data_IF_690111119572
#
_entry.id   IF_690111119572
#
_cell.length_a   1.000
_cell.length_b   1.000
_cell.length_c   1.000
_cell.angle_alpha   90.00
_cell.angle_beta   90.00
_cell.angle_gamma   90.00
#
_symmetry.space_group_name_H-M   'P 1'
#
loop_
_entity.id
_entity.type
_entity.pdbx_description
1 polymer ?
#
# COMPACT_ATOMS: atom_id res chain seq x y z
N UNK A 1 8.00 6.65 23.03
CA UNK A 1 6.10 5.66 22.97
C UNK A 1 6.17 4.38 24.14
N UNK A 2 5.42 4.02 25.03
CA UNK A 2 5.21 2.96 25.41
C UNK A 2 4.33 1.99 24.32
N UNK A 3 4.72 0.58 24.89
CA UNK A 3 4.61 -0.34 24.41
C UNK A 3 3.27 -0.78 24.87
N UNK A 4 2.12 -0.71 23.48
CA UNK A 4 0.51 -1.57 23.75
C UNK A 4 0.02 -2.70 24.11
N UNK A 5 1.75 -3.59 23.56
CA UNK A 5 1.25 -5.15 24.24
C UNK A 5 -0.10 -5.82 22.92
N UNK A 6 -0.51 -5.19 21.92
CA UNK A 6 -1.77 -5.04 21.25
C UNK A 6 -1.00 -6.22 20.30
N UNK A 7 0.10 -6.81 20.00
CA UNK A 7 0.47 -6.91 18.99
C UNK A 7 1.60 -8.67 18.92
N UNK A 8 1.31 -9.64 18.50
CA UNK A 8 2.35 -10.52 18.67
C UNK A 8 3.41 -10.32 17.88
N UNK A 9 4.84 -9.49 17.63
CA UNK A 9 5.62 -9.19 16.89
C UNK A 9 6.22 -10.84 15.72
N UNK A 10 6.09 -11.56 16.89
CA UNK A 10 6.87 -13.15 15.53
C UNK A 10 5.48 -13.68 14.61
N UNK A 11 4.28 -12.57 14.51
CA UNK A 11 3.40 -13.21 13.48
C UNK A 11 3.64 -11.86 12.37
N UNK A 12 4.37 -10.51 12.81
CA UNK A 12 4.58 -9.60 11.64
C UNK A 12 5.78 -9.73 10.78
N UNK A 13 5.80 -9.37 9.95
CA UNK A 13 7.05 -8.73 8.69
C UNK A 13 7.30 -7.55 7.90
N UNK A 14 7.69 -6.91 8.44
CA UNK A 14 7.70 -5.84 7.06
C UNK A 14 8.92 -6.41 5.93
N UNK A 15 8.66 -6.19 5.14
CA UNK A 15 9.69 -6.30 3.34
C UNK A 15 10.12 -5.37 2.35
N UNK A 16 10.94 -5.09 2.90
CA UNK A 16 11.24 -3.17 1.93
C UNK A 16 12.66 -4.20 0.64
N UNK A 17 12.07 -3.66 -0.19
CA UNK A 17 12.76 -4.03 -1.52
C UNK A 17 13.35 -2.53 -2.46
N UNK A 18 14.18 -2.36 -2.98
CA UNK A 18 14.24 -1.00 -3.69
C UNK A 18 15.39 -0.62 -2.83
N UNK A 19 15.62 1.00 -2.75
CA UNK A 19 16.42 1.51 -2.36
C UNK A 19 16.42 1.79 -0.80
N UNK A 20 16.63 1.69 -0.06
CA UNK A 20 16.87 1.26 1.39
C UNK A 20 17.49 2.53 2.41
N UNK A 21 18.01 3.35 1.97
CA UNK A 21 19.03 4.24 2.42
C UNK A 21 18.48 4.48 3.32
N UNK A 22 19.30 4.85 5.16
CA UNK A 22 18.68 5.23 5.88
C UNK A 22 17.27 4.40 6.67
N UNK A 23 17.03 2.96 5.98
CA UNK A 23 15.51 2.22 6.85
C UNK A 23 16.41 1.53 8.21
N UNK A 24 17.67 0.83 7.65
CA UNK A 24 18.08 0.00 8.49
C UNK A 24 18.30 1.04 9.87
N UNK A 25 19.06 2.22 9.99
CA UNK A 25 19.11 3.02 11.11
C UNK A 25 18.38 3.12 11.90
N UNK A 26 17.53 3.33 11.18
CA UNK A 26 15.72 3.83 11.51
C UNK A 26 15.03 2.50 12.49
N UNK A 27 15.16 1.67 11.41
CA UNK A 27 14.47 0.21 12.24
C UNK A 27 15.28 -0.34 13.90
N UNK A 28 16.76 -0.19 13.62
CA UNK A 28 17.52 0.06 14.93
C UNK A 28 17.17 0.60 16.07
N UNK A 29 17.08 2.03 15.68
CA UNK A 29 16.38 2.92 16.54
C UNK A 29 15.33 2.98 17.11
N UNK A 30 14.55 2.31 16.51
CA UNK A 30 13.39 1.66 16.91
C UNK A 30 13.08 0.18 17.55
N UNK A 31 14.32 -0.48 17.55
CA UNK A 31 14.01 -1.47 18.00
C UNK A 31 13.30 -2.56 17.24
N UNK A 32 13.14 -2.62 15.92
CA UNK A 32 12.30 -3.42 14.91
C UNK A 32 13.24 -4.10 13.77
N UNK A 33 14.29 -4.45 14.29
CA UNK A 33 14.88 -5.54 13.59
C UNK A 33 14.60 -6.42 12.75
N UNK A 34 13.62 -6.89 14.46
CA UNK A 34 13.51 -8.69 14.57
C UNK A 34 12.36 -8.66 13.02
N UNK A 35 11.52 -7.79 13.25
CA UNK A 35 10.28 -7.65 12.18
C UNK A 35 11.00 -6.09 10.73
N UNK A 36 11.52 -6.04 10.77
CA UNK A 36 11.90 -4.75 9.02
C UNK A 36 13.30 -6.04 8.96
N UNK A 37 12.25 -6.14 7.07
CA UNK A 37 13.68 -7.36 6.85
C UNK A 37 14.09 -6.23 5.21
N UNK A 38 14.94 -5.92 4.57
CA UNK A 38 15.39 -5.15 3.56
C UNK A 38 16.18 -5.84 2.96
N UNK A 39 15.46 -6.59 1.46
CA UNK A 39 15.85 -7.13 0.45
C UNK A 39 16.89 -6.42 -0.38
N UNK A 40 16.84 -4.71 -0.39
CA UNK A 40 17.79 -4.09 -0.99
C UNK A 40 17.44 -4.75 -3.06
N UNK A 41 17.68 -4.26 -3.87
CA UNK A 41 17.44 -4.08 -5.35
C UNK A 41 17.79 -5.37 -6.00
N UNK A 42 16.36 -6.29 -6.03
CA UNK A 42 16.42 -7.46 -6.87
C UNK A 42 15.49 -7.42 -7.74
N UNK A 43 15.90 -8.06 -8.44
CA UNK A 43 15.19 -8.39 -10.16
C UNK A 43 13.87 -8.38 -10.10
N UNK A 44 12.74 -7.33 -10.92
CA UNK A 44 11.41 -7.01 -10.70
C UNK A 44 10.81 -8.11 -10.82
N UNK A 45 10.75 -9.43 -11.10
CA UNK A 45 10.02 -10.71 -11.30
C UNK A 45 10.33 -11.18 -9.83
N UNK A 46 11.52 -11.11 -8.99
CA UNK A 46 11.18 -11.02 -7.63
C UNK A 46 10.45 -10.00 -7.07
N UNK A 47 11.03 -9.03 -7.37
CA UNK A 47 9.57 -8.26 -6.38
C UNK A 47 8.07 -8.67 -6.60
N UNK A 48 8.09 -8.72 -7.35
CA UNK A 48 6.64 -9.20 -7.95
C UNK A 48 5.86 -10.92 -6.99
N UNK A 49 7.10 -11.79 -7.23
CA UNK A 49 6.75 -12.73 -5.97
C UNK A 49 6.56 -12.42 -4.77
N UNK A 50 7.49 -11.49 -4.39
CA UNK A 50 7.51 -11.27 -3.01
C UNK A 50 6.11 -10.42 -2.36
N UNK A 51 5.66 -9.20 -3.31
CA UNK A 51 4.64 -8.97 -3.58
C UNK A 51 2.97 -10.05 -3.06
N UNK A 52 3.32 -10.95 -4.47
CA UNK A 52 2.25 -11.96 -4.21
C UNK A 52 1.91 -12.77 -3.21
N UNK A 53 3.32 -13.35 -2.23
CA UNK A 53 3.21 -13.59 -0.71
C UNK A 53 2.84 -12.47 0.30
N UNK A 54 3.17 -11.63 0.17
CA UNK A 54 2.73 -10.56 1.46
C UNK A 54 1.10 -10.93 1.67
N UNK A 55 0.52 -10.68 2.97
CA UNK A 55 -0.98 -10.74 3.22
C UNK A 55 -1.58 -9.42 2.81
N UNK A 56 -0.20 -8.18 2.62
CA UNK A 56 -0.79 -6.80 2.89
C UNK A 56 0.11 -5.68 1.87
N UNK A 57 0.18 -5.28 1.49
CA UNK A 57 0.83 -4.58 0.24
C UNK A 57 1.13 -2.80 0.95
N UNK A 58 2.54 -2.61 1.15
CA UNK A 58 2.41 -1.24 2.09
C UNK A 58 2.77 0.16 0.85
N UNK A 59 1.98 1.22 0.76
CA UNK A 59 1.88 2.20 -0.21
C UNK A 59 2.15 3.43 0.68
N UNK A 60 3.56 4.27 0.86
CA UNK A 60 3.49 5.28 1.59
C UNK A 60 3.77 6.69 0.60
N UNK A 61 3.05 7.79 1.03
CA UNK A 61 3.01 8.95 0.09
C UNK A 61 3.63 10.02 1.36
N UNK A 62 3.53 11.03 0.79
CA UNK A 62 3.76 12.14 1.46
C UNK A 62 2.52 12.89 2.44
N UNK A 63 2.52 12.91 3.58
CA UNK A 63 1.93 13.88 4.82
C UNK A 63 1.67 15.24 3.95
N UNK A 64 1.45 15.80 2.94
CA UNK A 64 1.22 16.98 2.85
C UNK A 64 0.19 17.28 1.76
N UNK A 65 -0.40 18.87 1.67
CA UNK A 65 -1.25 18.83 0.97
C UNK A 65 -0.87 19.12 -0.77
N UNK A 66 0.38 19.22 -0.94
CA UNK A 66 1.24 18.87 -2.28
C UNK A 66 0.62 17.69 -3.11
N UNK A 67 0.38 16.84 -2.38
CA UNK A 67 -0.17 15.74 -2.36
C UNK A 67 -1.63 15.11 -2.74
N UNK A 68 -2.64 16.43 -2.77
CA UNK A 68 -4.21 16.39 -3.04
C UNK A 68 -4.18 16.09 -4.42
N UNK A 69 -3.51 15.74 -5.43
CA UNK A 69 -3.72 15.29 -6.95
C UNK A 69 -2.87 14.10 -7.18
N UNK A 70 -1.98 13.76 -6.57
CA UNK A 70 -0.71 13.18 -6.73
C UNK A 70 -1.34 11.81 -6.43
N UNK A 71 -0.83 10.52 -7.34
CA UNK A 71 -1.17 9.12 -7.33
C UNK A 71 -0.35 8.38 -7.59
N UNK A 72 0.68 7.89 -6.43
CA UNK A 72 1.57 6.95 -7.14
C UNK A 72 1.67 6.33 -7.75
N UNK A 73 2.38 5.67 -9.09
CA UNK A 73 2.11 4.47 -9.53
C UNK A 73 2.17 3.17 -9.72
N UNK A 74 2.56 3.22 -8.58
CA UNK A 74 2.90 1.87 -7.76
C UNK A 74 1.54 1.27 -7.46
N UNK A 75 0.39 1.92 -7.17
CA UNK A 75 -1.18 1.73 -7.04
C UNK A 75 -1.60 0.65 -8.01
N UNK A 76 -1.40 1.18 -9.16
CA UNK A 76 -1.94 0.07 -10.43
C UNK A 76 -1.22 -1.42 -10.52
N UNK A 77 0.14 -1.23 -10.03
CA UNK A 77 1.09 -2.76 -9.97
C UNK A 77 -0.04 -3.71 -8.92
N UNK A 78 -0.28 -2.41 -7.90
CA UNK A 78 -1.29 -3.98 -6.80
C UNK A 78 -2.11 -3.82 -6.83
N UNK A 79 -2.93 -3.25 -8.23
CA UNK A 79 -4.23 -3.83 -8.22
C UNK A 79 -3.75 -4.84 -9.44
N UNK A 80 -3.17 -5.52 -9.64
CA UNK A 80 -2.68 -6.52 -10.59
C UNK A 80 -2.70 -7.40 -9.85
N UNK A 81 -1.50 -7.03 -8.82
CA UNK A 81 -1.80 -8.42 -7.84
C UNK A 81 -2.82 -8.77 -6.98
N UNK A 82 -4.15 -8.17 -6.74
CA UNK A 82 -5.11 -8.73 -6.34
C UNK A 82 -4.87 -8.71 -4.43
N UNK A 83 -4.36 -7.94 -3.98
CA UNK A 83 -4.11 -8.11 -2.46
C UNK A 83 -4.32 -6.99 -1.98
N UNK A 84 -4.86 -6.51 -0.79
CA UNK A 84 -5.20 -5.45 -0.18
C UNK A 84 -4.30 -4.37 0.36
N UNK A 85 -4.06 -3.41 -0.02
CA UNK A 85 -3.23 -1.98 -0.33
C UNK A 85 -3.40 -1.15 1.70
N UNK A 86 -2.73 -1.39 2.70
CA UNK A 86 -2.40 -0.73 3.64
C UNK A 86 -1.95 1.19 2.69
N UNK A 87 -2.15 1.90 2.69
CA UNK A 87 -2.32 3.34 2.21
C UNK A 87 -1.65 4.35 3.34
N UNK A 88 -0.87 4.67 3.40
CA UNK A 88 -0.26 5.92 4.44
C UNK A 88 0.09 7.07 3.72
N UNK A 89 -0.68 8.28 4.01
CA UNK A 89 -0.45 9.64 3.05
C UNK A 89 -1.28 10.61 3.86
N UNK A 90 -1.25 11.85 3.15
CA UNK A 90 -2.10 12.89 3.27
C UNK A 90 -3.65 12.48 3.55
N UNK A 91 -4.52 12.83 4.61
CA UNK A 91 -5.73 12.72 4.71
C UNK A 91 -6.94 13.40 3.70
N UNK A 92 -6.45 13.92 2.86
CA UNK A 92 -7.07 14.11 1.34
C UNK A 92 -6.58 13.98 -0.18
N UNK A 93 -7.38 14.01 -0.64
CA UNK A 93 -6.93 13.76 -2.19
C UNK A 93 -7.04 12.60 -2.58
N UNK A 94 -6.64 12.32 -4.29
CA UNK A 94 -6.94 11.38 -5.29
C UNK A 94 -6.46 10.05 -4.65
N UNK A 95 -5.52 10.21 -3.77
CA UNK A 95 -5.20 8.47 -3.67
C UNK A 95 -5.86 7.88 -2.47
N UNK A 96 -6.02 8.56 -1.35
CA UNK A 96 -7.51 8.36 -0.97
C UNK A 96 -8.90 7.78 -1.72
N UNK A 97 -9.36 8.73 -2.23
CA UNK A 97 -10.38 8.89 -3.28
C UNK A 97 -10.54 7.38 -3.57
N UNK A 98 -8.97 7.35 -4.52
CA UNK A 98 -9.10 5.87 -5.33
C UNK A 98 -9.03 4.91 -4.37
N UNK A 99 -8.08 4.70 -3.28
CA UNK A 99 -8.64 3.90 -2.36
C UNK A 99 -10.10 3.51 -1.78
N UNK A 100 -10.54 4.23 -1.32
CA UNK A 100 -12.00 4.40 -0.61
C UNK A 100 -13.34 3.79 -1.86
N UNK A 101 -12.90 4.15 -3.68
CA UNK A 101 -13.70 4.28 -4.22
C UNK A 101 -13.75 2.68 -4.71
N UNK A 102 -12.22 2.23 -4.90
CA UNK A 102 -11.79 0.97 -5.76
C UNK A 102 -12.04 -0.43 -4.08
N UNK A 103 -12.14 0.01 -2.83
CA UNK A 103 -12.08 -0.80 -2.16
C UNK A 103 -10.87 -2.09 -1.95
N UNK A 104 -10.00 -1.14 -2.52
CA UNK A 104 -8.50 -2.44 -2.75
C UNK A 104 -7.62 -2.03 -1.09
N UNK A 105 -8.13 -1.61 0.05
CA UNK A 105 -8.15 -1.99 1.20
C UNK A 105 -8.04 -0.21 2.00
N UNK A 106 -7.10 0.29 2.91
CA UNK A 106 -7.14 1.20 3.72
C UNK A 106 -6.22 1.99 3.62
N UNK A 107 -6.77 3.70 3.41
CA UNK A 107 -6.20 4.93 3.95
C UNK A 107 -5.67 5.32 4.88
N UNK A 108 -4.97 5.84 5.55
CA UNK A 108 -4.55 6.21 7.06
C UNK A 108 -3.61 7.31 6.81
N UNK A 109 -3.85 8.20 7.41
CA UNK A 109 -3.05 9.43 7.64
C UNK A 109 -2.48 10.32 9.23
N UNK A 110 -2.78 9.53 10.38
CA UNK A 110 -2.56 9.60 11.32
C UNK A 110 -2.03 8.03 12.18
N UNK A 111 -1.21 8.40 13.41
CA UNK A 111 -0.77 7.42 13.93
C UNK A 111 -2.06 6.78 14.55
N UNK A 112 -3.08 7.20 15.46
CA UNK A 112 -4.19 6.76 15.74
C UNK A 112 -4.98 5.73 14.50
N UNK A 113 -5.58 6.67 13.58
CA UNK A 113 -5.98 5.69 12.39
C UNK A 113 -4.93 4.67 12.02
N UNK A 114 -3.44 4.63 11.66
CA UNK A 114 -2.71 3.22 11.54
C UNK A 114 -2.63 2.62 12.27
N UNK A 115 -2.41 2.75 14.35
CA UNK A 115 -2.67 1.94 14.65
C UNK A 115 -4.21 0.52 14.32
N UNK A 116 -5.47 1.69 14.25
CA UNK A 116 -6.57 0.98 14.42
C UNK A 116 -6.57 0.17 13.92
N UNK A 117 -6.01 0.50 12.19
CA UNK A 117 -6.00 -0.70 10.78
C UNK A 117 -5.22 -1.43 10.96
N UNK A 118 -4.04 -1.51 11.37
CA UNK A 118 -2.95 -2.30 11.26
C UNK A 118 -3.40 -3.21 12.58
N UNK A 119 -4.33 -2.92 13.65
CA UNK A 119 -5.20 -4.24 15.03
C UNK A 119 -5.85 -4.64 13.81
N UNK A 120 -6.85 -4.58 13.39
CA UNK A 120 -7.68 -4.88 12.36
C UNK A 120 -7.25 -5.45 11.63
N UNK A 121 -6.16 -5.80 10.79
CA UNK A 121 -5.45 -6.26 9.83
C UNK A 121 -5.09 -7.49 10.13
N UNK A 122 -4.51 -6.95 11.29
CA UNK A 122 -3.61 -8.27 12.40
C UNK A 122 -4.68 -9.22 12.87
N UNK A 123 -6.06 -8.76 13.46
CA UNK A 123 -7.17 -9.46 13.96
C UNK A 123 -8.11 -10.53 12.93
N UNK A 124 -7.97 -10.07 11.73
CA UNK A 124 -8.18 -10.61 10.62
C UNK A 124 -7.34 -11.76 10.28
N UNK A 125 -5.79 -11.36 9.97
CA UNK A 125 -5.47 -12.72 9.68
C UNK A 125 -4.56 -13.72 10.69
N UNK A 126 -5.00 -13.54 12.25
CA UNK A 126 -4.93 -14.10 13.23
C UNK A 126 -6.40 -15.26 13.58
N UNK A 127 -7.61 -14.70 12.60
CA UNK A 127 -8.82 -15.20 12.36
C UNK A 127 -9.37 -16.10 11.32
N UNK A 128 -8.99 -16.00 10.14
CA UNK A 128 -8.71 -16.46 9.15
C UNK A 128 -7.28 -17.26 8.50
N UNK A 129 -6.69 -16.45 9.21
CA UNK A 129 -5.07 -16.93 8.52
C UNK A 129 -5.07 -16.03 6.96
N UNK A 130 -5.31 -15.40 6.88
CA UNK A 130 -5.13 -14.33 5.72
C UNK A 130 -5.99 -12.69 5.60
N UNK A 131 -5.47 -12.44 4.88
CA UNK A 131 -6.29 -10.61 4.62
C UNK A 131 -6.87 -10.53 3.43
N UNK A 132 -8.43 -10.33 3.82
CA UNK A 132 -9.33 -10.37 2.66
C UNK A 132 -9.40 -9.24 1.62
N UNK A 133 -9.19 -9.32 0.55
CA UNK A 133 -9.30 -8.32 -0.49
C UNK A 133 -11.32 -8.25 -0.83
N UNK A 134 -11.42 -6.74 -0.38
CA UNK A 134 -12.94 -6.74 -0.63
C UNK A 134 -13.14 -5.63 -1.65
N UNK A 135 -12.53 -5.91 -2.73
CA UNK A 135 -12.63 -5.05 -3.78
C UNK A 135 -13.20 -5.74 -4.91
N UNK A 136 -13.80 -5.08 -5.78
CA UNK A 136 -14.71 -5.91 -7.15
C UNK A 136 -13.99 -4.65 -8.18
N UNK A 137 -13.06 -4.25 -7.72
CA UNK A 137 -12.30 -3.31 -9.30
C UNK A 137 -12.23 -4.60 -10.09
N UNK A 138 -12.60 -3.63 -11.47
CA UNK A 138 -11.97 -4.69 -13.01
C UNK A 138 -10.64 -3.78 -13.06
N UNK A 139 -9.55 -4.72 -12.74
CA UNK A 139 -8.21 -4.20 -13.18
C UNK A 139 -7.92 -3.77 -14.21
N UNK A 140 -8.90 -4.16 -15.26
CA UNK A 140 -8.93 -3.87 -16.88
C UNK A 140 -9.02 -2.24 -16.92
N UNK A 141 -9.94 -1.53 -16.26
CA UNK A 141 -10.30 -0.10 -16.20
C UNK A 141 -8.98 1.22 -16.00
N UNK A 142 -7.97 0.45 -14.99
CA UNK A 142 -7.20 0.86 -14.59
C UNK A 142 -5.85 0.12 -15.21
N UNK A 143 -6.07 -0.56 -16.52
CA UNK A 143 -5.15 -0.96 -17.49
C UNK A 143 -4.46 0.11 -18.39
N UNK A 144 -2.68 -0.10 -18.48
CA UNK A 144 -1.98 0.92 -19.27
C UNK A 144 -3.25 0.96 -20.64
N UNK A 145 -3.06 0.74 -21.24
CA UNK A 145 -4.01 0.90 -22.67
C UNK A 145 -5.93 1.16 -22.27
N UNK A 146 -6.40 0.55 -21.41
CA UNK A 146 -7.86 1.47 -20.84
C UNK A 146 -7.60 2.76 -20.22
N UNK A 147 -6.42 3.38 -19.84
CA UNK A 147 -6.27 4.63 -19.10
C UNK A 147 -5.70 5.26 -20.23
N UNK A 148 -4.94 4.60 -21.39
CA UNK A 148 -4.39 5.67 -22.43
C UNK A 148 -5.64 5.95 -23.65
N UNK A 149 -6.75 4.72 -23.81
CA UNK A 149 -8.03 5.45 -24.50
C UNK A 149 -8.76 6.20 -24.04
N UNK A 150 -9.32 6.16 -22.52
CA UNK A 150 -10.05 7.22 -21.68
C UNK A 150 -9.14 8.36 -22.17
N UNK A 151 -8.41 8.67 -22.23
CA UNK A 151 -6.98 9.63 -22.58
C UNK A 151 -7.55 10.29 -23.85
N UNK A 152 -7.44 9.45 -24.68
CA UNK A 152 -7.36 9.78 -26.32
C UNK A 152 -8.74 10.31 -26.38
N UNK A 153 -9.81 9.62 -26.04
CA UNK A 153 -11.35 9.73 -26.01
C UNK A 153 -11.67 10.97 -25.87
N UNK A 154 -10.98 11.78 -24.43
CA UNK A 154 -11.10 12.87 -23.66
C UNK A 154 -10.78 13.70 -24.70
N UNK A 155 -9.43 13.72 -25.59
CA UNK A 155 -8.87 14.90 -25.94
C UNK A 155 -9.78 14.63 -27.87
N UNK A 156 -10.25 13.95 -28.28
CA UNK A 156 -11.32 13.69 -29.17
C UNK A 156 -12.64 14.70 -28.57
N UNK A 157 -12.87 14.57 -27.29
CA UNK A 157 -14.45 15.69 -27.14
C UNK A 157 -13.53 17.26 -27.19
N UNK A 158 -12.51 17.50 -27.23
CA UNK A 158 -12.05 18.80 -26.81
C UNK A 158 -11.79 19.39 -28.67
N UNK A 159 -11.78 18.29 -29.35
CA UNK A 159 -11.20 18.68 -30.73
C UNK A 159 -12.98 19.24 -31.57
N UNK A 160 -14.28 18.64 -30.96
CA UNK A 160 -15.46 18.97 -31.15
C UNK A 160 -15.97 20.22 -30.90
#
# INVERSE_FOLDING_TARGET
MEDENKLDSSKISIEFYGDSTGLEEIANRYGLLDIVHIGGKIAHEEVLKKQLNSDVLLLISWDNEKEKMFIPGKIYEYFALKKPVLSIGYKEGSLKDLIEETKVGYHVSSLDSTKEVLLDIYNEFIEKGTVELRSDINIEDYSMENMAKKFADLLNELEN
#
